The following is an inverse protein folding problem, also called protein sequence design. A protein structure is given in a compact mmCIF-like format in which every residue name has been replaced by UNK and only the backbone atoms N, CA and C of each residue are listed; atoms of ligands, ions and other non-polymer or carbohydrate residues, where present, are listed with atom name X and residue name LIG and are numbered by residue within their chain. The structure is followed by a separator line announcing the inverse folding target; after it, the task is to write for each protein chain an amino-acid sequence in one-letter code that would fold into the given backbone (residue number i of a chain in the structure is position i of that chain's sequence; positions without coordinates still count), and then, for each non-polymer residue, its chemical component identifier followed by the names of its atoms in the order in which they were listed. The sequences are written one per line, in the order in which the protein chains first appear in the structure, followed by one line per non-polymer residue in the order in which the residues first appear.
data_IF_910478944095
#
_entry.id   IF_910478944095
#
_cell.length_a   1.000
_cell.length_b   1.000
_cell.length_c   1.000
_cell.angle_alpha   90.00
_cell.angle_beta   90.00
_cell.angle_gamma   90.00
#
_symmetry.space_group_name_H-M   'P 1'
#
loop_
_entity.id
_entity.type
_entity.pdbx_description
1 polymer ?
#
# COMPACT_ATOMS: atom_id res chain seq x y z
N UNK A 1 -9.75 15.63 25.36
CA UNK A 1 -10.10 14.66 24.33
C UNK A 1 -10.10 16.10 23.14
N UNK A 2 -8.95 16.34 22.68
CA UNK A 2 -8.81 17.29 21.40
C UNK A 2 -9.69 16.51 20.19
N UNK A 3 -10.61 17.23 19.28
CA UNK A 3 -11.71 17.09 18.20
C UNK A 3 -10.32 16.63 17.29
N UNK A 4 -9.77 16.00 16.89
CA UNK A 4 -8.91 15.23 15.70
C UNK A 4 -9.40 15.58 14.44
N UNK A 5 -11.05 15.76 14.46
CA UNK A 5 -11.68 16.06 12.87
C UNK A 5 -11.46 17.15 12.44
N UNK A 6 -10.95 18.11 12.88
CA UNK A 6 -10.51 19.79 12.71
C UNK A 6 -8.57 19.29 11.93
N UNK A 7 -8.16 18.25 12.03
CA UNK A 7 -6.94 17.92 11.41
C UNK A 7 -6.70 17.60 10.08
N UNK A 8 -7.03 17.69 9.22
CA UNK A 8 -7.61 17.44 7.66
C UNK A 8 -8.38 18.32 7.29
N UNK A 9 -8.18 18.54 5.62
CA UNK A 9 -9.22 20.22 5.19
C UNK A 9 -10.03 18.97 4.71
N UNK A 10 -11.23 19.51 4.23
CA UNK A 10 -12.42 19.26 3.43
C UNK A 10 -11.59 18.92 2.12
N UNK A 11 -11.39 18.32 0.84
CA UNK A 11 -12.53 17.30 1.19
C UNK A 11 -12.38 15.96 1.80
N UNK A 12 -10.87 15.95 2.49
CA UNK A 12 -10.57 14.58 3.17
C UNK A 12 -10.38 14.14 4.35
N UNK A 13 -10.78 15.47 5.11
CA UNK A 13 -11.82 15.24 6.34
C UNK A 13 -12.77 14.20 6.38
N UNK A 14 -13.75 14.31 5.08
CA UNK A 14 -14.99 12.93 5.08
C UNK A 14 -14.52 12.06 5.60
N UNK A 15 -12.80 11.33 5.14
CA UNK A 15 -12.14 9.95 5.41
C UNK A 15 -12.32 9.91 6.70
N UNK A 16 -12.33 10.67 7.97
CA UNK A 16 -12.51 10.10 8.91
C UNK A 16 -13.67 9.92 9.43
N UNK A 17 -14.75 9.54 8.33
CA UNK A 17 -16.15 9.31 9.06
C UNK A 17 -17.20 7.98 7.91
N UNK A 18 -15.95 7.85 7.26
CA UNK A 18 -16.51 6.72 6.87
C UNK A 18 -16.93 5.50 6.91
N UNK A 19 -15.80 5.10 8.38
CA UNK A 19 -15.77 3.79 9.29
C UNK A 19 -14.87 2.68 8.10
N UNK A 20 -15.42 1.31 8.72
CA UNK A 20 -14.62 0.27 7.62
C UNK A 20 -15.43 -0.11 6.89
N UNK A 21 -14.09 -0.11 5.64
CA UNK A 21 -14.55 -0.75 4.24
C UNK A 21 -14.51 -2.08 4.42
N UNK A 22 -14.71 -2.56 3.15
CA UNK A 22 -14.31 -4.02 3.07
C UNK A 22 -13.13 -4.11 2.70
N UNK A 23 -12.62 -5.38 2.49
CA UNK A 23 -10.92 -5.45 2.14
C UNK A 23 -11.20 -6.12 0.92
N UNK A 24 -9.76 -5.75 0.06
CA UNK A 24 -9.75 -6.10 -1.63
C UNK A 24 -10.19 -4.80 -2.30
N UNK A 25 -10.82 -3.30 -1.47
CA UNK A 25 -11.65 -2.71 -2.23
C UNK A 25 -12.54 -2.08 -1.54
N UNK A 26 -12.66 -0.74 -1.70
CA UNK A 26 -13.71 0.26 -0.82
C UNK A 26 -14.88 0.11 -1.37
N UNK A 27 -15.05 0.09 -2.67
CA UNK A 27 -16.08 0.08 -3.54
C UNK A 27 -16.51 1.88 -3.25
N UNK A 28 -16.08 2.90 -2.46
CA UNK A 28 -16.19 3.93 -2.67
C UNK A 28 -15.44 4.91 -4.26
N UNK A 29 -16.39 5.67 -4.29
CA UNK A 29 -15.60 6.61 -5.65
C UNK A 29 -15.53 8.01 -4.65
N UNK A 30 -14.50 8.14 -4.48
CA UNK A 30 -13.39 9.33 -3.77
C UNK A 30 -13.96 10.64 -4.55
N UNK A 31 -13.54 10.50 -5.89
CA UNK A 31 -13.90 11.27 -6.96
C UNK A 31 -15.83 12.39 -6.39
N UNK A 32 -16.84 11.39 -6.08
CA UNK A 32 -17.50 11.58 -5.44
C UNK A 32 -17.97 12.65 -4.07
N UNK A 33 -16.88 12.10 -3.28
CA UNK A 33 -16.75 13.28 -2.37
C UNK A 33 -15.70 14.56 -2.10
N UNK A 34 -15.79 14.76 -3.75
CA UNK A 34 -14.42 15.80 -3.72
C UNK A 34 -13.10 15.75 -4.21
N UNK A 35 -12.73 14.71 -3.95
CA UNK A 35 -11.52 14.18 -3.93
C UNK A 35 -10.56 14.21 -5.13
N UNK A 36 -9.30 14.54 -5.10
CA UNK A 36 -8.92 15.20 -6.54
C UNK A 36 -7.41 15.12 -6.50
N UNK A 37 -6.68 15.34 -7.90
CA UNK A 37 -5.32 15.18 -7.34
C UNK A 37 -4.85 16.28 -6.42
N UNK A 38 -5.43 17.49 -6.41
CA UNK A 38 -4.90 18.47 -5.70
C UNK A 38 -4.46 18.19 -4.24
N UNK A 39 -5.31 17.42 -4.05
CA UNK A 39 -5.45 16.43 -2.26
C UNK A 39 -4.52 15.64 -2.19
N UNK A 40 -3.74 15.06 -2.97
CA UNK A 40 -2.68 13.98 -2.77
C UNK A 40 -1.79 14.36 -1.85
N UNK A 41 -0.72 15.33 -1.45
CA UNK A 41 -0.02 15.47 -0.15
C UNK A 41 -1.03 15.26 0.95
N UNK A 42 -2.31 15.90 1.05
CA UNK A 42 -2.97 15.31 1.95
C UNK A 42 -3.30 14.29 2.73
N UNK A 43 -3.83 13.32 1.59
CA UNK A 43 -3.94 11.79 1.38
C UNK A 43 -2.78 11.22 1.60
N UNK A 44 -1.77 11.36 1.67
CA UNK A 44 -0.38 11.02 1.80
C UNK A 44 -0.05 10.93 3.15
N UNK A 45 -0.45 12.00 3.90
CA UNK A 45 -0.27 12.63 5.08
C UNK A 45 -1.19 11.35 5.80
N UNK A 46 -2.64 11.70 5.44
CA UNK A 46 -3.48 10.81 6.46
C UNK A 46 -3.30 9.15 6.29
N UNK A 47 -2.43 8.82 4.98
CA UNK A 47 -2.03 7.13 4.94
C UNK A 47 -0.88 6.87 5.56
N UNK A 48 -0.06 7.89 6.09
CA UNK A 48 1.22 7.71 6.75
C UNK A 48 0.55 8.34 8.22
N UNK A 49 -0.28 8.40 8.63
CA UNK A 49 -0.49 9.04 10.16
C UNK A 49 -0.31 8.33 10.92
N UNK A 50 0.72 8.26 11.64
CA UNK A 50 1.17 6.88 13.02
C UNK A 50 -0.65 7.11 13.96
N UNK A 51 -1.08 8.10 14.22
CA UNK A 51 -1.68 8.47 15.03
C UNK A 51 -3.44 7.69 14.42
N UNK A 52 -3.60 7.79 13.07
CA UNK A 52 -4.89 6.84 12.78
C UNK A 52 -4.30 5.97 12.62
N UNK A 53 -3.33 5.35 12.35
CA UNK A 53 -3.13 3.74 11.83
C UNK A 53 -2.58 3.13 13.29
N UNK A 54 -2.63 3.93 14.37
CA UNK A 54 -2.95 3.15 15.79
C UNK A 54 -4.11 3.61 16.52
N UNK A 55 -4.78 4.02 15.74
CA UNK A 55 -6.00 4.17 16.63
C UNK A 55 -7.01 2.97 16.99
N UNK A 56 -7.66 3.27 18.49
CA UNK A 56 -9.07 2.27 18.35
C UNK A 56 -9.58 1.57 17.46
N UNK A 57 -9.84 0.04 17.23
CA UNK A 57 -10.46 -0.38 16.58
C UNK A 57 -11.72 0.02 16.55
N UNK A 58 -12.76 0.48 17.11
CA UNK A 58 -13.84 0.79 17.48
C UNK A 58 -13.73 2.58 16.77
N UNK A 59 -12.72 2.73 16.79
CA UNK A 59 -12.80 4.25 16.63
C UNK A 59 -12.89 4.19 15.10
N UNK A 60 -13.81 4.99 13.90
CA UNK A 60 -14.04 5.22 12.43
C UNK A 60 -13.10 6.09 11.83
N UNK A 61 -11.62 6.68 12.65
CA UNK A 61 -10.62 7.21 12.35
C UNK A 61 -9.56 6.37 12.08
N UNK A 62 -9.31 5.13 12.38
CA UNK A 62 -8.49 4.09 11.93
C UNK A 62 -8.82 3.53 11.10
N UNK A 63 -9.81 3.62 10.42
CA UNK A 63 -10.44 3.42 8.79
C UNK A 63 -10.12 4.40 7.74
N UNK A 64 -9.55 5.36 8.33
CA UNK A 64 -9.75 6.38 7.23
C UNK A 64 -8.04 6.56 6.67
N UNK A 65 -6.57 6.21 6.83
CA UNK A 65 -5.49 5.81 6.17
C UNK A 65 -6.04 4.63 5.02
N UNK A 66 -7.27 3.63 5.26
CA UNK A 66 -7.20 2.46 4.15
C UNK A 66 -7.71 3.22 3.55
N UNK A 67 -8.67 3.88 3.57
CA UNK A 67 -9.68 5.11 2.31
C UNK A 67 -8.67 5.79 1.92
N UNK A 68 -7.69 6.77 2.15
CA UNK A 68 -6.55 7.26 1.91
C UNK A 68 -5.90 6.52 0.83
N UNK A 69 -5.11 5.24 1.73
CA UNK A 69 -4.83 4.38 0.27
C UNK A 69 -5.41 4.07 -0.94
N UNK A 70 -6.66 3.90 -0.61
CA UNK A 70 -7.96 3.49 -2.04
C UNK A 70 -7.96 5.07 -2.77
N UNK A 71 -7.85 5.96 -2.33
CA UNK A 71 -7.91 7.16 -2.69
C UNK A 71 -6.96 7.41 -3.74
N UNK A 72 -5.38 7.24 -3.13
CA UNK A 72 -4.28 7.15 -3.98
C UNK A 72 -4.59 6.58 -5.21
N UNK A 73 -4.67 5.20 -4.69
CA UNK A 73 -4.73 4.50 -6.23
C UNK A 73 -5.58 5.19 -6.98
N UNK A 74 -7.06 5.43 -6.68
CA UNK A 74 -7.58 6.08 -7.74
C UNK A 74 -7.18 7.15 -8.80
N UNK A 75 -6.62 7.80 -8.13
CA UNK A 75 -6.01 9.08 -8.54
C UNK A 75 -4.32 8.72 -9.62
N UNK A 76 -4.01 7.36 -9.34
CA UNK A 76 -2.80 6.89 -10.11
C UNK A 76 -2.05 7.99 -9.34
N UNK A 77 -1.85 8.10 -8.19
CA UNK A 77 -0.75 9.52 -7.39
C UNK A 77 0.71 8.28 -7.17
N UNK A 78 1.39 8.54 -8.23
CA UNK A 78 2.64 8.14 -8.13
C UNK A 78 3.77 8.29 -7.15
N UNK A 79 3.47 9.68 -6.70
CA UNK A 79 4.38 10.46 -5.39
C UNK A 79 4.03 9.67 -3.91
N UNK A 80 3.01 8.72 -3.86
CA UNK A 80 2.22 7.81 -2.55
C UNK A 80 3.26 6.53 -2.76
N UNK A 81 3.50 6.34 -3.94
CA UNK A 81 4.18 5.11 -3.98
C UNK A 81 5.40 4.67 -2.95
N UNK A 82 6.32 5.40 -2.90
CA UNK A 82 7.41 5.62 -1.51
C UNK A 82 6.91 5.41 -0.39
N UNK A 83 6.34 6.40 0.11
CA UNK A 83 5.30 6.41 1.71
C UNK A 83 4.21 5.46 1.44
N UNK A 84 3.95 4.64 0.99
CA UNK A 84 2.56 3.78 0.95
C UNK A 84 3.86 2.20 1.29
N UNK A 85 4.87 2.35 0.48
CA UNK A 85 6.01 1.18 0.59
C UNK A 85 6.33 1.27 1.95
N UNK A 86 6.80 2.41 2.63
CA UNK A 86 6.92 2.30 3.90
C UNK A 86 6.10 2.10 5.33
N UNK A 87 5.11 1.70 4.95
CA UNK A 87 3.88 1.18 5.49
C UNK A 87 4.22 -0.75 6.00
N UNK A 88 4.75 -1.14 4.48
CA UNK A 88 4.83 -2.71 4.58
C UNK A 88 5.33 -3.44 6.02
N UNK A 89 6.49 -2.49 6.32
CA UNK A 89 7.12 -2.83 7.83
C UNK A 89 6.04 -3.32 9.11
N UNK A 90 4.77 -2.79 8.88
CA UNK A 90 3.59 -2.58 9.68
C UNK A 90 3.35 -4.38 9.87
N UNK A 91 3.19 -4.98 8.71
CA UNK A 91 2.89 -6.67 8.60
C UNK A 91 3.94 -7.23 9.21
N UNK A 92 4.90 -6.74 9.61
CA UNK A 92 6.06 -7.55 10.76
C UNK A 92 5.96 -7.00 11.94
N UNK A 93 6.06 -6.10 12.03
CA UNK A 93 6.26 -5.10 13.47
C UNK A 93 4.93 -5.15 14.33
N UNK A 94 3.77 -5.12 13.62
CA UNK A 94 2.15 -4.80 13.91
C UNK A 94 0.84 -5.99 13.75
N UNK A 95 1.41 -7.20 12.70
CA UNK A 95 0.28 -8.04 12.36
C UNK A 95 -0.41 -7.73 11.56
N UNK A 96 -0.59 -6.47 11.20
CA UNK A 96 -0.56 -5.68 10.21
C UNK A 96 -1.57 -6.54 8.74
N UNK A 97 -2.65 -7.34 8.82
CA UNK A 97 -3.40 -8.04 7.98
C UNK A 97 -3.81 -6.83 6.67
N UNK A 98 -4.11 -5.84 7.02
CA UNK A 98 -4.76 -4.54 6.00
C UNK A 98 -2.95 -4.23 4.95
N UNK A 99 -2.43 -3.84 5.74
CA UNK A 99 -1.20 -3.78 4.82
C UNK A 99 -0.51 -4.71 4.53
N UNK A 100 -1.16 -5.80 4.80
CA UNK A 100 -0.69 -7.14 4.38
C UNK A 100 -1.57 -7.41 2.49
N UNK A 101 -2.37 -7.25 2.94
CA UNK A 101 -3.99 -7.97 2.15
C UNK A 101 -3.79 -6.54 1.32
N UNK A 102 -4.08 -5.21 1.40
CA UNK A 102 -4.50 -4.00 0.34
C UNK A 102 -3.72 -3.47 0.13
N UNK A 103 -2.75 -2.80 0.86
CA UNK A 103 -1.25 -2.54 0.47
C UNK A 103 -0.68 -2.75 -1.17
N UNK A 104 -0.53 -4.39 -1.25
CA UNK A 104 -0.17 -4.88 -2.52
C UNK A 104 -1.21 -4.23 -3.79
N UNK A 105 -2.14 -4.35 -3.73
CA UNK A 105 -3.15 -4.42 -4.38
C UNK A 105 -3.20 -2.92 -4.75
N UNK A 106 -3.33 -1.32 -3.88
CA UNK A 106 -3.09 -0.47 -3.95
C UNK A 106 -1.68 0.06 -4.73
N UNK A 107 -1.33 -0.42 -4.17
CA UNK A 107 0.56 0.13 -5.03
C UNK A 107 0.31 -0.76 -6.48
N UNK A 108 -0.33 -1.63 -7.18
CA UNK A 108 -0.28 -2.01 -8.15
C UNK A 108 -1.56 -1.25 -8.82
N UNK A 109 -2.55 -0.65 -8.59
CA UNK A 109 -3.77 -0.04 -8.64
C UNK A 109 -3.13 1.60 -9.30
N UNK A 110 -2.01 1.74 -8.70
CA UNK A 110 -1.43 3.18 -8.61
C UNK A 110 -0.49 3.01 -9.93
N UNK A 111 0.47 1.66 -10.64
CA UNK A 111 0.08 1.29 -11.69
C UNK A 111 2.34 1.08 -11.97
N UNK A 112 2.41 1.51 -12.82
CA UNK A 112 3.95 0.98 -13.19
C UNK A 112 4.91 1.63 -12.42
N UNK A 113 4.73 2.46 -12.06
CA UNK A 113 5.63 3.69 -10.73
C UNK A 113 6.27 3.05 -9.69
N UNK A 114 5.19 1.99 -9.39
CA UNK A 114 5.53 1.17 -8.16
C UNK A 114 6.80 -0.45 -8.96
N UNK A 115 6.61 -0.49 -9.55
CA UNK A 115 7.47 -1.63 -9.96
C UNK A 115 9.02 -1.13 -9.32
N UNK A 116 10.17 0.09 -10.22
CA UNK A 116 11.37 -0.14 -9.35
C UNK A 116 11.73 0.12 -7.73
N UNK A 117 10.17 0.67 -7.18
CA UNK A 117 10.37 1.16 -5.68
C UNK A 117 10.00 -0.47 -5.00
N UNK A 118 9.16 -1.41 -5.12
CA UNK A 118 8.84 -2.58 -4.41
C UNK A 118 10.22 -3.15 -4.98
N UNK A 119 10.77 -3.43 -5.87
CA UNK A 119 12.06 -4.19 -6.67
C UNK A 119 13.35 -3.65 -5.31
N UNK A 120 13.61 -2.59 -5.35
CA UNK A 120 14.83 -1.93 -3.97
C UNK A 120 14.26 -2.30 -2.87
N UNK A 121 12.69 -2.54 -2.42
CA UNK A 121 12.26 -2.73 -1.23
C UNK A 121 12.44 -4.61 -1.03
N UNK A 122 12.32 -5.01 -1.74
CA UNK A 122 12.04 -6.73 -2.13
C UNK A 122 13.87 -6.80 -1.97
N UNK A 123 14.38 -6.04 -2.24
CA UNK A 123 15.87 -6.90 -2.16
C UNK A 123 16.29 -6.33 -1.32
N UNK A 124 16.14 -5.46 -0.45
CA UNK A 124 17.04 -5.17 0.86
C UNK A 124 16.46 -5.87 2.13
N UNK A 125 17.55 -6.37 2.37
CA UNK A 125 17.50 -7.49 3.28
C UNK A 125 17.29 -6.63 5.05
N UNK A 126 17.49 -6.20 5.10
CA UNK A 126 17.20 -5.03 6.29
C UNK A 126 15.28 -4.87 7.11
N UNK A 127 14.80 -4.91 5.49
CA UNK A 127 13.32 -5.32 5.91
C UNK A 127 12.87 -6.83 6.37
N UNK A 128 11.64 -6.47 7.25
CA UNK A 128 10.73 -7.69 7.60
C UNK A 128 10.92 -8.99 6.16
N UNK A 129 10.11 -9.97 6.74
CA UNK A 129 10.57 -10.99 5.88
C UNK A 129 8.81 -10.82 5.22
N UNK A 130 7.72 -10.61 6.00
CA UNK A 130 6.50 -10.11 5.31
C UNK A 130 6.35 -9.16 4.36
N UNK A 131 7.28 -8.06 4.81
CA UNK A 131 7.33 -6.82 4.45
C UNK A 131 7.61 -7.07 2.62
N UNK A 132 8.99 -7.80 2.78
CA UNK A 132 9.33 -8.01 1.64
C UNK A 132 8.97 -9.28 0.46
N UNK A 133 7.95 -10.20 0.96
CA UNK A 133 6.92 -10.52 0.71
C UNK A 133 6.21 -9.78 -0.46
N UNK A 134 5.20 -8.80 0.75
CA UNK A 134 4.63 -7.99 0.23
C UNK A 134 4.72 -7.34 -1.07
N UNK A 135 5.86 -6.98 -0.81
CA UNK A 135 7.14 -5.83 -2.32
C UNK A 135 6.90 -6.91 -3.35
N UNK A 136 7.31 -8.60 -3.34
CA UNK A 136 7.07 -9.12 -4.29
C UNK A 136 5.72 -8.94 -4.98
N UNK A 137 4.80 -9.64 -4.18
CA UNK A 137 3.42 -9.69 -4.34
C UNK A 137 3.12 -8.51 -5.62
N UNK A 138 3.30 -7.14 -4.84
CA UNK A 138 2.94 -5.76 -5.53
C UNK A 138 3.35 -5.74 -7.11
N UNK A 139 4.81 -6.26 -7.19
CA UNK A 139 5.44 -6.95 -8.89
C UNK A 139 4.42 -7.79 -9.79
N UNK A 140 4.13 -9.20 -9.14
CA UNK A 140 3.02 -9.81 -9.22
C UNK A 140 1.76 -9.02 -9.99
N UNK A 141 1.09 -8.18 -8.71
CA UNK A 141 -0.42 -7.66 -9.22
C UNK A 141 0.07 -6.90 -10.36
N UNK A 142 1.25 -5.63 -10.48
CA UNK A 142 1.86 -5.04 -11.45
C UNK A 142 1.47 -5.61 -12.61
N UNK A 143 2.48 -6.76 -12.57
CA UNK A 143 2.18 -7.54 -13.97
C UNK A 143 1.37 -8.36 -14.78
N UNK A 144 0.35 -8.55 -13.52
CA UNK A 144 -1.37 -8.99 -13.97
C UNK A 144 -2.13 -8.08 -14.27
N UNK A 145 -2.41 -6.52 -13.43
CA UNK A 145 -2.71 -5.87 -14.39
C UNK A 145 -2.39 -5.02 -14.88
N UNK A 146 -0.75 -5.20 -15.83
CA UNK A 146 -0.53 -4.32 -16.84
C UNK A 146 0.47 -4.67 -17.09
N UNK A 147 -0.48 -5.65 -18.85
CA UNK A 147 0.49 -6.33 -19.83
C UNK A 147 1.88 -5.96 -20.43
N UNK A 148 1.69 -4.98 -20.80
CA UNK A 148 2.70 -4.23 -21.10
C UNK A 148 4.14 -4.22 -20.26
N UNK A 149 3.93 -4.45 -19.06
CA UNK A 149 5.25 -4.10 -17.77
C UNK A 149 5.45 -5.95 -17.42
N UNK A 150 4.72 -6.39 -17.64
CA UNK A 150 4.51 -8.35 -17.42
C UNK A 150 6.30 -8.84 -17.36
N UNK A 151 6.89 -8.69 -18.64
CA UNK A 151 7.67 -9.15 -18.69
C UNK A 151 9.44 -8.56 -17.73
N UNK A 152 8.89 -7.47 -17.52
CA UNK A 152 9.54 -6.52 -16.81
C UNK A 152 9.74 -7.02 -14.76
N UNK A 153 8.53 -7.40 -14.43
CA UNK A 153 7.92 -7.91 -12.87
C UNK A 153 8.52 -9.10 -13.45
N UNK A 154 8.34 -9.93 -14.26
CA UNK A 154 8.98 -11.58 -13.98
C UNK A 154 10.28 -11.47 -14.12
N UNK A 155 10.90 -10.62 -15.05
CA UNK A 155 12.13 -10.20 -14.69
C UNK A 155 12.80 -10.03 -13.56
N UNK A 156 12.51 -9.08 -12.59
CA UNK A 156 12.92 -8.68 -11.51
C UNK A 156 12.43 -9.65 -10.63
N UNK A 157 11.45 -10.50 -10.35
CA UNK A 157 11.46 -11.72 -9.74
C UNK A 157 12.13 -12.92 -9.83
N UNK A 158 12.14 -12.96 -11.11
CA UNK A 158 13.47 -14.19 -11.59
C UNK A 158 14.88 -13.66 -10.36
N UNK A 159 14.87 -12.68 -11.42
CA UNK A 159 16.33 -11.80 -10.55
C UNK A 159 16.81 -12.37 -8.99
N UNK A 160 15.68 -12.10 -8.67
CA UNK A 160 15.66 -11.96 -7.00
C UNK A 160 15.50 -13.72 -6.67
N UNK A 161 14.51 -14.06 -6.91
CA UNK A 161 14.90 -15.70 -6.82
C UNK A 161 16.26 -16.38 -7.38
N UNK A 162 16.72 -16.00 -7.92
CA UNK A 162 18.20 -16.47 -8.30
C UNK A 162 18.96 -15.96 -7.29
N UNK A 163 18.69 -15.39 -6.14
CA UNK A 163 19.84 -15.19 -4.88
C UNK A 163 19.13 -16.23 -3.53
N UNK A 164 18.69 -17.48 -4.28
CA UNK A 164 17.73 -18.24 -3.55
C UNK A 164 18.60 -18.95 -2.35
N UNK A 165 20.38 -18.78 -2.51
CA UNK A 165 21.17 -19.00 -1.61
C UNK A 165 20.99 -18.30 -0.68
N UNK A 166 21.07 -16.89 -0.52
CA UNK A 166 21.31 -16.29 0.69
C UNK A 166 20.25 -15.62 1.02
N UNK A 167 18.95 -16.07 1.01
CA UNK A 167 17.46 -15.86 1.43
C UNK A 167 16.58 -16.79 1.84
N UNK A 168 15.83 -16.46 2.73
CA UNK A 168 15.48 -17.37 3.81
C UNK A 168 14.43 -18.59 2.45
N UNK A 169 14.06 -19.39 2.55
CA UNK A 169 13.35 -20.78 2.35
C UNK A 169 11.70 -20.43 1.86
N UNK A 170 11.16 -19.31 3.36
CA UNK A 170 10.07 -19.33 3.11
C UNK A 170 10.05 -18.14 1.89
N UNK A 171 10.55 -16.82 2.11
CA UNK A 171 10.86 -16.23 0.66
C UNK A 171 10.98 -16.46 -0.55
N UNK A 172 12.03 -17.67 -0.36
CA UNK A 172 12.21 -18.16 -2.08
C UNK A 172 10.88 -18.58 -2.86
N UNK A 173 9.91 -19.36 -1.58
CA UNK A 173 8.09 -20.11 -2.03
C UNK A 173 7.31 -19.03 -2.59
N UNK A 174 7.59 -17.81 -2.00
CA UNK A 174 6.46 -16.71 -2.15
C UNK A 174 7.21 -16.26 -3.65
N UNK A 175 8.17 -16.31 -4.20
CA UNK A 175 9.00 -15.70 -5.39
C UNK A 175 8.15 -16.38 -6.62
N UNK A 176 7.93 -17.58 -6.65
CA UNK A 176 7.56 -19.17 -7.23
C UNK A 176 6.41 -18.71 -7.46
N UNK A 177 5.52 -18.09 -7.52
CA UNK A 177 3.92 -17.91 -7.39
C UNK A 177 3.42 -16.99 -8.34
N UNK A 178 3.89 -16.46 -9.11
CA UNK A 178 3.36 -15.61 -10.37
C UNK A 178 3.54 -15.73 -11.51
#
# INVERSE_FOLDING_TARGET
MSDRSTAYAPPVDKLLTLGKPEMHGTGVDYGKLGISREHVPELIRMATDEALNTAPTESTQVWAPVHAWWALAQLRAEEAVAPLLGLLQRIDDNDDDWVGEDMPRVLAAIGPAAIEPATAYLADAAHGLWARVAAARVLGLVGESHPVTRAECIARLVAQLGRFAEQSGTLNAFLEVW
#
